data_IF_111506647694
#
_entry.id   IF_111506647694
#
_cell.length_a   1.000
_cell.length_b   1.000
_cell.length_c   1.000
_cell.angle_alpha   90.00
_cell.angle_beta   90.00
_cell.angle_gamma   90.00
#
_symmetry.space_group_name_H-M   'P 1'
#
loop_
_entity.id
_entity.type
_entity.pdbx_description
1 polymer ?
#
# COMPACT_ATOMS: atom_id res chain seq x y z
N UNK A 1 -15.32 -4.03 13.31
CA UNK A 1 -14.34 -3.55 13.16
C UNK A 1 -14.54 -2.78 12.03
N UNK A 2 -14.58 -1.72 11.80
CA UNK A 2 -14.67 -0.67 10.63
C UNK A 2 -13.60 -1.49 9.58
N UNK A 3 -13.50 -1.56 8.65
CA UNK A 3 -13.10 -2.10 7.20
C UNK A 3 -11.48 -0.49 7.44
N UNK A 4 -10.60 -0.89 7.01
CA UNK A 4 -9.40 -0.60 6.95
C UNK A 4 -9.35 0.79 6.35
N UNK A 5 -9.86 0.78 4.76
CA UNK A 5 -10.13 1.59 3.90
C UNK A 5 -11.16 1.04 2.80
N UNK A 6 -11.71 1.41 1.85
CA UNK A 6 -12.69 0.64 1.08
C UNK A 6 -11.67 1.38 -0.40
N UNK A 7 -12.38 0.68 -1.31
CA UNK A 7 -11.38 0.52 -2.35
C UNK A 7 -11.28 1.78 -2.68
N UNK A 8 -10.10 2.24 -3.05
CA UNK A 8 -9.48 3.54 -4.20
C UNK A 8 -8.48 3.41 -4.88
N UNK A 9 -8.45 3.99 -5.81
CA UNK A 9 -7.28 4.34 -6.67
C UNK A 9 -6.18 5.77 -6.64
N UNK A 10 -5.13 5.40 -6.60
CA UNK A 10 -3.65 6.37 -6.35
C UNK A 10 -2.73 6.71 -7.46
N UNK A 11 -2.73 7.89 -7.56
CA UNK A 11 -1.90 8.21 -8.71
C UNK A 11 -0.24 7.98 -8.20
N UNK A 12 0.36 7.06 -8.32
CA UNK A 12 1.70 7.09 -7.49
C UNK A 12 2.74 7.09 -8.66
N UNK A 13 4.07 7.27 -8.55
CA UNK A 13 5.15 7.20 -9.14
C UNK A 13 6.51 6.51 -8.59
N UNK A 14 7.84 6.10 -9.24
CA UNK A 14 8.38 5.59 -8.94
C UNK A 14 9.28 6.12 -7.95
N UNK A 15 9.27 7.58 -7.77
CA UNK A 15 10.22 8.15 -6.75
C UNK A 15 9.45 7.74 -5.43
N UNK A 16 7.82 8.06 -5.68
CA UNK A 16 6.93 8.20 -4.71
C UNK A 16 6.80 6.72 -3.96
N UNK A 17 7.04 5.77 -4.57
CA UNK A 17 6.97 4.37 -4.14
C UNK A 17 8.27 3.80 -3.46
N UNK A 18 9.96 4.39 -4.18
CA UNK A 18 10.89 4.31 -2.81
C UNK A 18 10.79 5.11 -1.85
N UNK A 19 10.60 6.26 -1.93
CA UNK A 19 10.35 7.29 -0.90
C UNK A 19 9.63 6.18 0.65
N UNK A 20 8.57 5.63 -0.01
CA UNK A 20 7.63 4.72 0.88
C UNK A 20 7.89 3.81 1.44
N UNK A 21 8.95 2.99 0.42
CA UNK A 21 9.49 1.67 0.51
C UNK A 21 11.00 2.11 1.51
N UNK A 22 11.73 2.89 1.28
CA UNK A 22 12.85 3.31 2.10
C UNK A 22 12.28 4.14 3.75
N UNK A 23 10.87 4.97 3.61
CA UNK A 23 10.00 4.56 5.37
C UNK A 23 9.75 3.37 6.02
N UNK A 24 8.97 2.64 5.33
CA UNK A 24 8.98 1.16 5.93
C UNK A 24 10.20 0.53 6.52
N UNK A 25 11.41 0.44 5.41
CA UNK A 25 12.26 -0.27 5.68
C UNK A 25 12.79 0.85 7.16
N UNK A 26 12.47 1.68 7.59
CA UNK A 26 12.99 2.70 8.49
C UNK A 26 12.88 2.65 9.81
N UNK A 27 11.49 1.79 9.87
CA UNK A 27 10.72 1.67 10.87
C UNK A 27 11.45 -0.30 10.98
N UNK A 28 12.32 -0.43 12.20
CA UNK A 28 12.48 -1.91 12.41
C UNK A 28 11.95 -2.37 13.59
N UNK A 29 11.12 -1.12 14.24
CA UNK A 29 10.38 -2.27 15.56
C UNK A 29 9.04 -2.75 15.21
N UNK A 30 8.28 -1.66 14.52
CA UNK A 30 6.57 -2.13 13.86
C UNK A 30 6.58 -1.73 12.71
N UNK A 31 5.47 -2.08 12.10
CA UNK A 31 4.79 -1.72 10.72
C UNK A 31 4.38 -0.59 10.68
N UNK A 32 4.51 0.41 9.66
CA UNK A 32 3.58 1.37 9.85
C UNK A 32 2.03 1.74 9.11
N UNK A 33 1.45 2.04 8.93
CA UNK A 33 0.41 2.71 8.04
C UNK A 33 0.90 3.69 7.27
N UNK A 34 0.78 3.69 5.79
CA UNK A 34 0.94 4.54 4.69
C UNK A 34 0.07 5.49 4.62
N UNK A 35 0.43 6.91 4.61
CA UNK A 35 -0.14 7.90 4.08
C UNK A 35 -0.45 7.64 2.34
N UNK A 36 -1.69 6.98 1.75
CA UNK A 36 -1.29 6.88 0.04
C UNK A 36 -2.75 7.76 0.35
N UNK A 37 -2.30 8.86 -1.26
CA UNK A 37 -3.16 10.38 -1.85
C UNK A 37 -4.19 9.00 -2.56
N UNK A 38 -5.50 9.06 -2.66
CA UNK A 38 -6.35 9.17 -3.54
C UNK A 38 -6.56 9.95 -4.57
N UNK A 39 -7.42 9.37 -5.71
CA UNK A 39 -7.48 10.77 -6.90
C UNK A 39 -8.05 11.43 -6.25
N UNK A 40 -9.30 11.37 -5.42
CA UNK A 40 -9.95 12.47 -4.81
C UNK A 40 -8.77 13.21 -4.06
N UNK A 41 -7.87 13.05 -3.84
CA UNK A 41 -6.86 14.35 -3.00
C UNK A 41 -6.93 13.85 -1.58
N UNK A 42 -7.86 12.58 -1.35
CA UNK A 42 -7.87 12.56 0.42
C UNK A 42 -6.80 11.66 0.51
N UNK A 43 -6.15 11.31 1.98
CA UNK A 43 -4.90 10.89 2.39
C UNK A 43 -5.51 9.37 3.00
N UNK A 44 -5.30 8.30 2.82
CA UNK A 44 -5.46 6.94 2.81
C UNK A 44 -4.74 5.89 3.73
N UNK A 45 -4.59 5.35 4.55
CA UNK A 45 -4.11 4.89 5.47
C UNK A 45 -4.26 3.66 5.58
N UNK A 46 -3.15 2.86 4.62
CA UNK A 46 -3.04 1.77 4.23
C UNK A 46 -1.65 0.47 5.13
N UNK A 47 -2.18 -0.45 5.40
CA UNK A 47 -0.80 -1.08 5.76
C UNK A 47 -0.45 -2.05 5.19
N UNK A 48 0.89 -1.72 4.31
CA UNK A 48 1.46 -2.09 3.44
C UNK A 48 3.20 -2.84 3.92
N UNK A 49 3.19 -3.95 3.47
CA UNK A 49 4.70 -4.36 3.90
C UNK A 49 5.48 -3.72 3.16
N UNK A 50 7.29 -3.40 3.31
CA UNK A 50 8.02 -3.36 2.63
C UNK A 50 8.12 -4.39 1.12
N UNK A 51 8.20 -5.91 1.39
CA UNK A 51 7.94 -6.26 0.45
C UNK A 51 6.95 -6.39 -0.92
N UNK A 52 5.59 -5.98 -0.63
CA UNK A 52 4.39 -5.45 -1.13
C UNK A 52 4.92 -4.12 -1.96
N UNK A 53 5.69 -3.23 -1.18
CA UNK A 53 6.25 -2.36 -1.81
C UNK A 53 7.37 -2.47 -2.61
N UNK A 54 8.05 -3.39 -2.71
CA UNK A 54 9.27 -3.54 -3.31
C UNK A 54 8.82 -4.10 -4.93
N UNK A 55 7.50 -5.18 -4.64
CA UNK A 55 6.82 -5.75 -5.71
C UNK A 55 6.27 -4.79 -6.70
N UNK A 56 5.69 -3.58 -6.05
CA UNK A 56 5.08 -2.38 -6.88
C UNK A 56 5.45 -1.74 -7.30
N UNK A 57 7.13 -1.35 -6.91
CA UNK A 57 8.78 -0.65 -7.46
C UNK A 57 8.93 -0.85 -8.48
N UNK A 58 9.02 -2.44 -8.75
CA UNK A 58 9.40 -3.53 -9.74
C UNK A 58 8.20 -3.35 -11.14
N UNK A 59 7.71 -2.31 -11.07
CA UNK A 59 6.43 -2.15 -11.82
C UNK A 59 6.24 -0.37 -12.56
N UNK A 60 7.35 -0.02 -12.03
CA UNK A 60 8.08 0.99 -12.50
C UNK A 60 8.97 0.96 -12.84
N UNK A 61 9.51 2.22 -14.32
CA UNK A 61 10.80 2.57 -14.10
C UNK A 61 11.52 3.58 -13.08
N UNK A 62 12.64 3.61 -13.11
CA UNK A 62 12.96 4.53 -12.35
C UNK A 62 13.72 5.37 -13.68
N UNK A 63 13.82 5.04 -14.67
CA UNK A 63 14.34 6.51 -15.93
C UNK A 63 13.10 7.66 -15.91
N UNK A 64 12.04 6.91 -15.84
CA UNK A 64 10.35 7.96 -15.80
C UNK A 64 10.12 8.04 -14.45
N UNK A 65 11.51 8.27 -13.35
CA UNK A 65 10.83 8.51 -11.68
C UNK A 65 9.42 9.46 -11.47
N UNK A 66 9.28 10.34 -12.19
CA UNK A 66 7.87 10.83 -11.88
C UNK A 66 6.43 10.86 -12.99
N UNK A 67 6.75 9.60 -13.99
CA UNK A 67 5.41 9.23 -14.43
C UNK A 67 4.31 8.64 -13.69
N UNK A 68 3.25 9.20 -13.14
CA UNK A 68 2.43 8.77 -12.45
C UNK A 68 1.31 7.32 -13.14
N UNK A 69 1.29 6.79 -12.87
CA UNK A 69 0.71 5.39 -12.93
C UNK A 69 -0.48 5.44 -11.88
N UNK A 70 -1.47 4.76 -12.62
CA UNK A 70 -2.70 3.94 -11.63
C UNK A 70 -2.40 3.10 -11.03
N UNK A 71 -2.77 2.89 -9.45
CA UNK A 71 -2.21 1.93 -8.50
C UNK A 71 -3.77 1.87 -8.31
N UNK A 72 -4.28 -0.01 -8.28
CA UNK A 72 -5.66 0.53 -7.07
C UNK A 72 -5.29 -0.50 -5.60
N UNK A 73 -5.83 -0.06 -4.60
CA UNK A 73 -5.92 -0.61 -3.31
C UNK A 73 -7.24 -1.43 -2.72
N UNK A 74 -6.82 -2.23 -2.50
CA UNK A 74 -8.43 -2.62 -2.16
C UNK A 74 -8.24 -3.42 -0.95
N UNK A 75 -9.15 -3.64 0.60
CA UNK A 75 -9.19 -4.79 1.51
C UNK A 75 -10.66 -5.54 1.53
N UNK A 76 -10.17 -6.96 2.04
CA UNK A 76 -10.99 -7.75 2.31
C UNK A 76 -10.70 -8.33 3.75
N UNK A 77 -11.99 -8.64 4.50
CA UNK A 77 -11.41 -9.14 6.04
C UNK A 77 -11.39 -10.61 5.62
N UNK A 78 -10.87 -11.36 6.71
CA UNK A 78 -10.82 -12.96 6.24
C UNK A 78 -11.21 -13.25 7.64
N UNK A 79 -11.14 -12.29 8.65
CA UNK A 79 -11.72 -12.85 9.57
C UNK A 79 -11.87 -11.33 10.37
N UNK A 80 -12.50 -10.63 10.85
CA UNK A 80 -13.11 -9.40 11.43
C UNK A 80 -12.79 -9.45 12.99
N UNK A 81 -13.02 -10.65 13.66
CA UNK A 81 -12.75 -10.63 15.04
C UNK A 81 -11.25 -10.82 15.73
N UNK A 82 -10.77 -11.39 14.73
CA UNK A 82 -9.13 -11.55 14.60
C UNK A 82 -8.09 -10.53 14.71
N UNK A 83 -8.98 -9.83 13.72
CA UNK A 83 -8.24 -8.55 13.18
C UNK A 83 -7.24 -8.82 11.56
N UNK A 84 -7.62 -10.20 11.20
CA UNK A 84 -6.82 -10.26 9.77
C UNK A 84 -7.61 -9.88 8.78
N UNK A 85 -6.98 -9.43 6.99
CA UNK A 85 -7.70 -9.14 6.18
C UNK A 85 -6.47 -9.63 5.35
N UNK A 86 -6.87 -9.18 4.32
CA UNK A 86 -6.09 -9.11 2.79
C UNK A 86 -5.99 -7.70 2.24
N UNK A 87 -5.03 -7.09 2.03
CA UNK A 87 -4.80 -5.90 1.08
C UNK A 87 -4.63 -6.54 -0.36
N UNK A 88 -5.52 -5.74 -1.00
CA UNK A 88 -5.13 -6.34 -2.29
C UNK A 88 -4.45 -4.87 -3.40
N UNK A 89 -3.27 -4.80 -4.38
CA UNK A 89 -2.97 -4.33 -4.95
C UNK A 89 -3.22 -4.67 -6.26
N UNK A 90 -3.95 -3.61 -7.58
CA UNK A 90 -3.94 -3.84 -8.64
C UNK A 90 -2.88 -2.82 -9.19
N UNK A 91 -1.47 -3.13 -10.13
CA UNK A 91 -0.37 -2.64 -10.57
C UNK A 91 -1.07 -2.03 -12.12
N UNK A 92 -0.09 -1.18 -12.32
CA UNK A 92 -0.42 -0.50 -13.81
C UNK A 92 -0.71 -1.46 -15.32
N UNK A 93 0.13 -2.82 -15.16
CA UNK A 93 -0.12 -3.90 -15.96
C UNK A 93 -0.51 -4.61 -15.98
N UNK A 94 -2.07 -4.48 -14.82
CA UNK A 94 -3.03 -5.30 -14.34
C UNK A 94 -3.00 -6.87 -13.32
N UNK A 95 -1.34 -6.93 -13.13
CA UNK A 95 -0.83 -7.89 -11.83
C UNK A 95 -1.66 -7.43 -10.46
N UNK A 96 -2.22 -8.12 -9.91
CA UNK A 96 -2.74 -8.22 -8.46
C UNK A 96 -2.07 -8.39 -7.92
N UNK A 97 -2.08 -7.91 -6.75
CA UNK A 97 -0.64 -8.48 -5.40
C UNK A 97 -1.53 -8.63 -4.31
N UNK A 98 -1.37 -9.64 -3.67
CA UNK A 98 -1.78 -9.68 -2.54
C UNK A 98 -1.32 -10.16 -0.89
N UNK A 99 -1.23 -9.22 -0.04
CA UNK A 99 -1.13 -9.19 1.39
C UNK A 99 -1.53 -9.87 1.93
N UNK A 100 -1.21 -10.51 3.09
CA UNK A 100 -1.87 -10.97 4.19
C UNK A 100 -1.13 -10.17 5.34
N UNK A 101 -2.78 -9.68 6.21
CA UNK A 101 -2.34 -8.25 6.70
C UNK A 101 -3.05 -8.80 8.48
N UNK A 102 -2.41 -8.62 9.50
CA UNK A 102 -3.25 -8.19 10.52
C UNK A 102 -3.07 -6.86 11.24
N UNK A 103 -4.32 -6.26 11.42
CA UNK A 103 -4.41 -4.66 11.55
C UNK A 103 -3.20 -4.37 12.78
N UNK A 104 -3.62 -5.32 13.55
CA UNK A 104 -3.05 -4.93 14.69
C UNK A 104 -1.44 -4.89 15.03
N UNK A 105 -0.32 -5.38 14.09
CA UNK A 105 0.38 -5.52 13.68
C UNK A 105 1.22 -3.93 13.49
N UNK A 106 0.33 -3.24 12.85
CA UNK A 106 0.59 -1.45 12.37
C UNK A 106 0.30 -0.70 13.50
N UNK A 107 0.80 0.27 13.75
CA UNK A 107 0.95 1.41 13.94
C UNK A 107 0.81 2.42 13.10
N UNK A 108 0.22 3.59 13.27
CA UNK A 108 0.31 5.02 13.39
C UNK A 108 1.75 5.62 12.76
N UNK A 109 2.11 6.39 12.06
CA UNK A 109 3.44 6.89 11.61
C UNK A 109 2.96 8.13 12.66
#
# INVERSE_FOLDING_TARGET
>A
MLKPFERFTSELNWQQLSLLLDTVMYFEDALKYLSIPSQSGESISVPLHPETLRLMLEEFEEEQAFEKKSVTFDFTWTSEEESHGLVHVTLPSGRELTQRTNIKEFSMV
#
